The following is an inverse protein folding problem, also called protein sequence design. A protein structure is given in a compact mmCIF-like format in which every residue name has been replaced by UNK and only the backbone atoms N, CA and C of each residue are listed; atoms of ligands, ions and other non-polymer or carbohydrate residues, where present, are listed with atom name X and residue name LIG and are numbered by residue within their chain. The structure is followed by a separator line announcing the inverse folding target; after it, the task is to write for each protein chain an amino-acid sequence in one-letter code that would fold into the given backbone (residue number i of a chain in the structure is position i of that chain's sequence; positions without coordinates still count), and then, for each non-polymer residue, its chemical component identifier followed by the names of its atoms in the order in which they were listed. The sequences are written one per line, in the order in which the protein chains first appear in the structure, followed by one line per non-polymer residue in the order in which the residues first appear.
data_IF_850465097519
#
_entry.id   IF_850465097519
#
_cell.length_a   1.000
_cell.length_b   1.000
_cell.length_c   1.000
_cell.angle_alpha   90.00
_cell.angle_beta   90.00
_cell.angle_gamma   90.00
#
_symmetry.space_group_name_H-M   'P 1'
#
loop_
_entity.id
_entity.type
_entity.pdbx_description
1 polymer ?
#
# COMPACT_ATOMS: atom_id res chain seq x y z
N UNK A 1 -6.78 -0.02 -0.66
CA UNK A 1 -6.77 -1.45 -0.07
C UNK A 1 -6.86 -1.12 1.35
N UNK A 2 -6.99 -1.89 2.15
CA UNK A 2 -7.26 -1.80 4.07
C UNK A 2 -5.76 -1.29 4.42
N UNK A 3 -5.33 -0.41 5.02
CA UNK A 3 -3.87 0.09 5.64
C UNK A 3 -4.40 -0.21 6.99
N UNK A 4 -3.41 -0.70 7.81
CA UNK A 4 -2.65 -1.25 8.98
C UNK A 4 -3.53 -0.01 9.86
N UNK A 5 -3.95 -0.33 11.36
CA UNK A 5 -4.04 1.43 11.82
C UNK A 5 -3.46 0.60 13.13
N UNK A 6 -2.83 2.19 14.43
CA UNK A 6 -2.17 1.45 15.36
C UNK A 6 -2.63 2.59 16.45
N UNK A 7 -2.83 2.29 17.43
CA UNK A 7 -3.35 3.36 18.52
C UNK A 7 -2.30 4.25 18.50
N UNK A 8 -2.41 5.23 18.82
CA UNK A 8 -1.52 6.50 19.20
C UNK A 8 -1.30 6.84 20.73
N UNK A 9 -1.60 5.78 21.52
CA UNK A 9 -1.33 5.96 22.99
C UNK A 9 -0.43 4.86 23.36
N UNK A 10 -0.47 3.22 22.76
CA UNK A 10 0.36 2.23 23.10
C UNK A 10 0.67 1.84 21.72
N UNK A 11 0.53 2.22 20.42
CA UNK A 11 1.11 1.71 19.20
C UNK A 11 0.47 0.18 19.31
N UNK A 12 -0.27 -0.45 19.42
CA UNK A 12 -1.06 -1.72 19.34
C UNK A 12 -1.70 -1.32 18.46
N UNK A 13 -2.55 -2.65 17.60
CA UNK A 13 -3.04 -2.48 16.47
C UNK A 13 -4.27 -2.30 16.68
N UNK A 14 -5.18 -1.34 16.00
CA UNK A 14 -6.84 -1.02 16.26
C UNK A 14 -7.65 -2.09 15.95
N UNK A 15 -8.25 -2.51 16.37
CA UNK A 15 -9.31 -4.17 15.81
C UNK A 15 -11.03 -2.74 14.95
N UNK A 16 -11.17 -3.50 14.69
CA UNK A 16 -12.82 -2.55 13.98
C UNK A 16 -13.85 -3.34 14.96
N UNK A 17 -14.75 -2.65 15.40
CA UNK A 17 -15.94 -2.58 15.99
C UNK A 17 -17.00 -1.59 15.80
N UNK A 18 -18.11 -2.04 15.64
CA UNK A 18 -19.55 -1.46 15.43
C UNK A 18 -19.87 -0.79 16.73
N UNK A 19 -20.21 0.24 16.30
CA UNK A 19 -20.79 1.29 17.56
C UNK A 19 -22.60 1.30 16.77
N UNK A 20 -23.49 0.35 17.74
CA UNK A 20 -24.90 -0.10 17.14
C UNK A 20 -25.70 0.45 17.08
N UNK A 21 -25.71 1.98 17.70
CA UNK A 21 -27.08 2.98 17.76
C UNK A 21 -26.48 4.15 16.52
N UNK A 22 -25.79 4.10 16.04
CA UNK A 22 -25.33 4.78 14.75
C UNK A 22 -24.82 3.90 13.27
N UNK A 23 -24.61 2.97 13.66
CA UNK A 23 -24.52 1.71 12.69
C UNK A 23 -23.18 2.30 11.96
N UNK A 24 -22.25 2.80 13.12
CA UNK A 24 -21.23 3.37 12.36
C UNK A 24 -19.58 2.14 13.01
N UNK A 25 -19.04 2.09 11.25
CA UNK A 25 -17.55 1.21 12.27
C UNK A 25 -16.70 2.43 12.92
N UNK A 26 -16.20 1.70 13.53
CA UNK A 26 -15.07 2.37 14.65
C UNK A 26 -13.58 1.47 14.87
N UNK A 27 -12.91 1.86 15.14
CA UNK A 27 -11.55 1.24 15.38
C UNK A 27 -11.11 1.23 16.79
N UNK A 28 -11.02 0.09 17.67
CA UNK A 28 -10.67 0.90 19.04
C UNK A 28 -9.10 -0.67 19.62
N UNK A 29 -8.55 -0.14 20.80
CA UNK A 29 -7.40 -0.74 20.87
C UNK A 29 -7.78 -1.97 22.07
N UNK A 30 -7.75 -2.69 22.69
CA UNK A 30 -7.61 -3.63 23.49
C UNK A 30 -7.00 -3.30 24.53
N UNK A 31 -5.56 -2.42 24.62
CA UNK A 31 -4.86 -2.27 26.02
C UNK A 31 -5.15 -1.16 26.65
N UNK A 32 -6.02 -0.26 25.71
CA UNK A 32 -6.35 1.34 26.41
C UNK A 32 -7.77 1.48 25.65
N UNK A 33 -8.36 2.72 26.40
CA UNK A 33 -9.45 3.30 26.20
C UNK A 33 -9.59 3.93 24.82
N UNK A 34 -8.69 3.95 23.80
CA UNK A 34 -8.63 4.80 22.38
C UNK A 34 -9.13 3.93 21.72
N UNK A 35 -9.99 4.68 20.91
CA UNK A 35 -10.98 4.77 19.95
C UNK A 35 -10.61 5.80 18.75
N UNK A 36 -11.17 5.26 17.44
CA UNK A 36 -11.03 6.34 16.32
C UNK A 36 -12.15 5.67 15.23
N UNK A 37 -12.93 6.79 14.76
CA UNK A 37 -14.10 6.83 13.87
C UNK A 37 -13.88 6.61 12.45
N UNK A 38 -14.93 6.01 11.90
CA UNK A 38 -14.85 6.03 10.43
C UNK A 38 -15.65 6.82 9.82
N UNK A 39 -16.35 7.98 9.66
CA UNK A 39 -16.83 8.66 9.53
C UNK A 39 -16.78 10.08 9.75
N UNK A 40 -17.09 11.28 8.98
CA UNK A 40 -16.97 12.76 9.30
C UNK A 40 -18.44 12.84 9.43
N UNK A 41 -19.51 12.84 9.02
CA UNK A 41 -20.59 13.04 9.04
C UNK A 41 -21.71 13.02 10.50
N UNK A 42 -20.86 12.40 11.66
CA UNK A 42 -21.19 12.44 12.91
C UNK A 42 -20.44 13.26 14.13
N UNK A 43 -19.54 14.03 13.64
CA UNK A 43 -18.64 14.93 14.63
C UNK A 43 -19.71 16.18 14.52
N UNK A 44 -20.00 16.71 14.23
CA UNK A 44 -21.65 17.48 14.33
C UNK A 44 -22.65 17.33 15.55
N UNK A 45 -22.99 15.76 15.44
CA UNK A 45 -23.83 15.39 16.95
C UNK A 45 -22.97 14.88 17.77
N UNK A 46 -22.24 14.79 17.71
CA UNK A 46 -21.12 14.01 19.26
C UNK A 46 -20.53 15.69 20.36
N UNK A 47 -20.57 16.85 19.28
CA UNK A 47 -20.23 18.08 19.76
C UNK A 47 -21.67 18.77 21.06
N UNK A 48 -22.52 18.05 21.22
CA UNK A 48 -23.83 18.90 22.12
C UNK A 48 -24.12 17.72 23.46
N UNK A 49 -23.02 16.23 23.45
CA UNK A 49 -23.49 15.32 24.79
C UNK A 49 -22.23 15.29 25.86
N UNK A 50 -21.08 15.51 25.26
CA UNK A 50 -19.72 14.97 25.91
C UNK A 50 -18.88 16.59 25.89
N UNK A 51 -19.00 16.87 27.13
CA UNK A 51 -18.03 18.83 27.60
C UNK A 51 -16.50 18.44 27.90
N UNK A 52 -16.07 17.08 27.97
CA UNK A 52 -15.20 16.35 28.90
C UNK A 52 -14.28 15.45 28.60
N UNK A 53 -13.55 15.37 27.18
CA UNK A 53 -12.77 14.59 26.39
C UNK A 53 -12.21 15.58 24.94
N UNK A 54 -10.94 16.61 24.79
CA UNK A 54 -10.75 16.98 23.80
C UNK A 54 -9.77 15.69 23.30
N UNK A 55 -10.30 14.45 22.77
CA UNK A 55 -9.32 13.45 22.11
C UNK A 55 -9.35 13.87 20.56
N UNK A 56 -8.43 14.23 20.00
CA UNK A 56 -8.56 14.29 18.68
C UNK A 56 -9.24 13.13 17.82
N UNK A 57 -10.33 13.56 17.26
CA UNK A 57 -10.66 12.22 16.48
C UNK A 57 -10.50 12.00 15.13
N UNK A 58 -9.41 11.06 14.79
CA UNK A 58 -9.30 9.93 13.42
C UNK A 58 -10.61 9.79 13.24
N UNK A 59 -10.29 9.75 11.58
CA UNK A 59 -11.48 9.87 11.25
C UNK A 59 -10.73 8.65 9.72
N UNK A 60 -11.34 7.00 10.09
CA UNK A 60 -11.18 6.63 8.66
C UNK A 60 -11.52 7.01 7.34
N UNK A 61 -10.43 6.93 6.44
CA UNK A 61 -11.61 6.89 4.50
C UNK A 61 -11.96 5.78 3.96
N UNK A 62 -11.81 4.79 4.70
CA UNK A 62 -12.25 3.80 4.08
C UNK A 62 -13.12 2.77 4.60
N UNK A 63 -14.46 2.25 4.62
CA UNK A 63 -14.92 1.06 5.34
C UNK A 63 -14.45 -0.38 5.22
N UNK A 64 -13.78 -0.29 4.44
CA UNK A 64 -13.36 -2.31 4.21
C UNK A 64 -12.05 -2.26 5.29
N UNK A 65 -12.93 -3.57 5.80
CA UNK A 65 -11.94 -4.10 6.93
C UNK A 65 -10.96 -5.29 6.10
N UNK A 66 -11.44 -5.95 5.22
CA UNK A 66 -10.59 -7.22 4.93
C UNK A 66 -10.77 -6.96 3.76
N UNK A 67 -10.05 -7.11 2.67
CA UNK A 67 -10.22 -7.85 1.23
C UNK A 67 -8.90 -8.57 1.19
N UNK A 68 -9.63 -9.79 0.40
CA UNK A 68 -8.81 -11.05 0.20
C UNK A 68 -8.56 -10.88 -1.36
N UNK A 69 -7.26 -10.79 -2.27
CA UNK A 69 -7.34 -10.97 -3.40
C UNK A 69 -6.74 -12.02 -4.21
N UNK A 70 -7.31 -13.31 -4.32
CA UNK A 70 -6.77 -14.21 -4.65
C UNK A 70 -6.50 -14.48 -6.07
N UNK A 71 -6.86 -13.77 -6.84
CA UNK A 71 -5.68 -13.48 -8.00
C UNK A 71 -5.38 -12.56 -8.27
N UNK A 72 -3.85 -12.01 -7.85
CA UNK A 72 -3.33 -10.52 -8.08
C UNK A 72 -2.67 -10.90 -9.50
N UNK A 73 -3.34 -9.64 -10.42
CA UNK A 73 -2.97 -8.97 -11.30
C UNK A 73 -1.24 -9.33 -11.87
N UNK A 74 -0.65 -9.98 -12.51
CA UNK A 74 0.61 -10.57 -12.62
C UNK A 74 1.62 -9.24 -12.95
N UNK A 75 0.78 -7.47 -13.07
CA UNK A 75 1.65 -6.47 -12.65
C UNK A 75 1.82 -5.80 -11.54
N UNK A 76 0.99 -6.42 -10.59
CA UNK A 76 0.88 -5.99 -9.14
C UNK A 76 2.09 -6.18 -8.17
N UNK A 77 3.01 -7.08 -8.58
CA UNK A 77 3.82 -7.40 -7.45
C UNK A 77 5.22 -8.39 -8.29
N UNK A 78 6.30 -7.44 -9.18
CA UNK A 78 7.66 -7.97 -9.14
C UNK A 78 8.26 -6.30 -8.25
N UNK A 79 8.61 -6.35 -6.78
CA UNK A 79 9.53 -6.06 -5.85
C UNK A 79 11.17 -6.34 -6.68
N UNK A 80 11.08 -5.60 -7.72
CA UNK A 80 12.47 -5.00 -8.13
C UNK A 80 13.03 -4.24 -7.88
N UNK A 81 14.04 -4.82 -6.95
CA UNK A 81 14.55 -3.48 -5.92
C UNK A 81 15.89 -2.71 -7.26
N UNK A 82 15.52 -1.40 -7.14
CA UNK A 82 16.21 -0.65 -7.56
C UNK A 82 17.79 -0.92 -7.98
N UNK A 83 18.57 -1.98 -7.24
CA UNK A 83 19.82 -2.16 -7.56
C UNK A 83 20.37 -3.63 -8.21
N UNK A 84 18.91 -4.07 -9.09
CA UNK A 84 18.94 -4.81 -10.44
C UNK A 84 20.06 -4.25 -11.32
N UNK A 85 19.92 -2.92 -11.42
CA UNK A 85 20.71 -2.71 -12.52
C UNK A 85 22.16 -2.80 -12.06
N UNK A 86 22.42 -2.92 -11.25
CA UNK A 86 24.00 -3.07 -10.62
C UNK A 86 24.59 -4.32 -10.65
N UNK A 87 23.57 -5.58 -10.44
CA UNK A 87 24.08 -6.94 -10.88
C UNK A 87 24.93 -6.90 -12.26
N UNK A 88 25.86 -7.36 -11.76
CA UNK A 88 26.77 -8.11 -13.14
C UNK A 88 26.30 -9.34 -13.72
N UNK A 89 25.63 -9.49 -13.04
CA UNK A 89 25.10 -11.07 -13.19
C UNK A 89 23.97 -11.23 -14.34
N UNK A 90 22.57 -10.50 -14.27
CA UNK A 90 21.74 -10.34 -15.00
C UNK A 90 22.31 -9.29 -16.71
N UNK A 91 21.27 -9.65 -17.21
CA UNK A 91 21.79 -9.67 -19.29
C UNK A 91 21.36 -8.95 -19.04
N UNK A 92 21.95 -7.49 -20.48
CA UNK A 92 21.64 -6.55 -20.47
C UNK A 92 21.59 -6.70 -22.03
N UNK A 93 20.53 -5.00 -22.33
CA UNK A 93 20.37 -4.79 -23.85
C UNK A 93 20.57 -3.50 -24.18
N UNK A 94 21.08 -3.02 -25.60
CA UNK A 94 21.39 -1.98 -26.31
C UNK A 94 20.29 -1.60 -26.69
N UNK A 95 19.70 -2.37 -26.99
CA UNK A 95 18.41 -2.37 -28.14
C UNK A 95 17.05 -1.62 -28.04
N UNK A 96 17.06 -1.93 -26.58
CA UNK A 96 15.97 -1.24 -25.75
C UNK A 96 16.21 0.14 -25.09
N UNK A 97 15.73 1.58 -25.30
CA UNK A 97 15.99 2.69 -25.09
C UNK A 97 14.73 2.81 -23.66
N UNK A 98 15.63 3.91 -22.61
CA UNK A 98 14.36 4.01 -21.35
C UNK A 98 13.35 5.04 -22.02
N UNK A 99 12.20 5.07 -21.90
CA UNK A 99 11.18 5.48 -21.84
C UNK A 99 10.74 6.71 -21.41
N UNK A 100 11.62 6.50 -20.29
CA UNK A 100 11.58 8.34 -18.99
C UNK A 100 12.84 8.98 -19.33
N UNK A 101 14.39 8.49 -19.60
CA UNK A 101 15.01 9.14 -20.02
C UNK A 101 16.15 8.89 -21.15
N UNK A 102 15.36 8.11 -22.01
CA UNK A 102 16.41 8.17 -23.42
C UNK A 102 17.52 6.89 -22.97
N UNK A 103 17.99 6.72 -21.68
CA UNK A 103 19.38 5.95 -21.86
C UNK A 103 19.10 4.40 -22.66
N UNK A 104 20.71 4.37 -23.43
CA UNK A 104 20.27 3.30 -24.15
C UNK A 104 20.79 1.62 -23.88
N UNK A 105 20.45 1.97 -22.37
CA UNK A 105 21.19 0.66 -22.03
C UNK A 105 19.95 -0.25 -20.60
N UNK A 106 19.62 -1.17 -20.57
CA UNK A 106 18.56 -1.40 -19.28
C UNK A 106 18.91 -2.94 -19.11
N UNK A 107 18.96 -3.37 -17.93
CA UNK A 107 19.25 -4.76 -17.46
C UNK A 107 17.89 -5.21 -18.05
N UNK A 108 17.83 -6.81 -18.23
CA UNK A 108 16.05 -7.52 -18.36
C UNK A 108 16.37 -9.05 -17.54
N UNK A 109 15.44 -9.25 -16.97
CA UNK A 109 14.98 -11.10 -17.02
C UNK A 109 13.45 -11.05 -16.92
N UNK A 110 12.99 -12.64 -16.99
CA UNK A 110 11.95 -13.11 -16.63
C UNK A 110 11.86 -13.15 -15.24
N UNK A 111 10.48 -12.97 -14.48
CA UNK A 111 10.31 -12.62 -13.62
C UNK A 111 9.61 -14.30 -13.12
N UNK A 112 9.94 -14.97 -12.09
CA UNK A 112 9.15 -16.55 -11.58
C UNK A 112 7.99 -16.33 -11.39
N UNK A 113 6.85 -15.61 -11.72
CA UNK A 113 5.72 -15.73 -11.40
C UNK A 113 5.51 -17.44 -11.40
N UNK A 114 4.90 -18.08 -10.60
CA UNK A 114 3.79 -19.23 -10.31
C UNK A 114 2.29 -18.92 -10.79
N UNK A 115 2.34 -19.46 -12.01
CA UNK A 115 1.26 -18.80 -13.18
C UNK A 115 1.83 -18.79 -14.91
N UNK A 116 0.65 -18.98 -15.68
CA UNK A 116 0.92 -18.77 -16.80
C UNK A 116 1.23 -17.50 -17.57
N UNK A 117 1.65 -16.47 -16.88
CA UNK A 117 2.59 -15.41 -17.42
C UNK A 117 4.03 -15.56 -17.04
N UNK A 118 4.66 -16.82 -17.49
CA UNK A 118 6.03 -16.99 -16.89
C UNK A 118 6.60 -16.95 -18.34
N UNK A 119 6.56 -15.73 -19.19
CA UNK A 119 7.20 -15.39 -20.48
C UNK A 119 7.41 -13.97 -20.29
N UNK A 120 6.70 -12.97 -19.78
CA UNK A 120 6.74 -11.94 -19.29
C UNK A 120 8.76 -11.34 -19.29
N UNK A 121 9.14 -10.07 -20.05
CA UNK A 121 9.80 -9.45 -19.90
C UNK A 121 9.78 -8.30 -18.92
N UNK A 122 10.54 -8.39 -18.07
CA UNK A 122 11.09 -7.00 -17.16
C UNK A 122 12.20 -6.07 -17.60
N UNK A 123 12.37 -4.79 -17.84
CA UNK A 123 13.36 -4.11 -17.89
C UNK A 123 13.63 -3.17 -17.04
N UNK A 124 14.49 -2.58 -16.49
CA UNK A 124 15.03 -1.94 -15.81
C UNK A 124 16.10 -0.96 -16.28
N UNK A 125 16.17 0.77 -16.55
CA UNK A 125 16.91 1.08 -16.56
C UNK A 125 18.39 1.29 -15.94
N UNK A 126 19.72 1.18 -16.56
CA UNK A 126 20.94 1.13 -16.40
C UNK A 126 21.12 2.51 -15.50
N UNK A 127 20.61 3.54 -15.58
CA UNK A 127 21.09 4.91 -15.62
C UNK A 127 20.45 5.22 -13.80
N UNK A 128 21.28 5.30 -13.23
CA UNK A 128 21.39 4.98 -11.13
C UNK A 128 20.44 6.31 -11.11
N UNK A 129 20.28 7.23 -11.64
CA UNK A 129 19.55 8.88 -11.87
C UNK A 129 17.99 8.51 -12.30
N UNK A 130 17.76 7.45 -13.03
CA UNK A 130 16.76 7.25 -14.11
C UNK A 130 15.85 6.14 -12.94
N UNK A 131 16.62 4.68 -13.07
CA UNK A 131 16.25 3.35 -12.75
C UNK A 131 14.17 3.11 -12.85
N UNK A 132 14.30 3.68 -14.10
CA UNK A 132 13.03 3.46 -14.96
C UNK A 132 12.16 1.75 -15.04
N UNK A 133 11.42 1.28 -14.54
CA UNK A 133 11.44 0.34 -14.88
C UNK A 133 10.05 0.12 -15.47
N UNK A 134 9.96 -1.24 -17.06
CA UNK A 134 9.19 -1.47 -17.19
C UNK A 134 8.59 -2.98 -18.04
N UNK A 135 8.06 -3.35 -18.40
CA UNK A 135 7.48 -4.50 -18.88
C UNK A 135 7.11 -4.84 -20.68
N UNK A 136 7.69 -5.87 -21.15
CA UNK A 136 7.31 -6.20 -22.14
C UNK A 136 6.87 -7.94 -22.86
#
# INVERSE_FOLDING_TARGET
MSTMKFCRECNNILYPKEEKDRRLLLFACRNCEHQVHTLIISIRLWRRRNLKKQQQQEVSESKCVYRNEVAHAAGERTQVLQDVASDPTLPRTKTVRCAACGHGEAVFFQATARGEEGMTLFFVCCNLTCAHRWRE
#
